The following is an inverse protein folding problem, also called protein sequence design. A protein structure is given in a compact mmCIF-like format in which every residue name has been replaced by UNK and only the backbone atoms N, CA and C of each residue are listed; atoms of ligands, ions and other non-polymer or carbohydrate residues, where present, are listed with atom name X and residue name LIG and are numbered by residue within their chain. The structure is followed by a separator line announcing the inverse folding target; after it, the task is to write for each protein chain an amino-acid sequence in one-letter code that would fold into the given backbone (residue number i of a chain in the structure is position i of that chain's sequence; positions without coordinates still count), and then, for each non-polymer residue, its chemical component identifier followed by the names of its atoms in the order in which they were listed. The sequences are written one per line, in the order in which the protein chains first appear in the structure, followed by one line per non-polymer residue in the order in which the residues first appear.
data_IF_388987546768
#
_entry.id   IF_388987546768
#
_cell.length_a   1.000
_cell.length_b   1.000
_cell.length_c   1.000
_cell.angle_alpha   90.00
_cell.angle_beta   90.00
_cell.angle_gamma   90.00
#
_symmetry.space_group_name_H-M   'P 1'
#
loop_
_entity.id
_entity.type
_entity.pdbx_description
1 polymer ?
#
# COMPACT_ATOMS: atom_id res chain seq x y z
N UNK A 1 14.72 15.38 -5.23
CA UNK A 1 13.29 14.16 -4.09
C UNK A 1 12.07 15.32 -5.40
N UNK A 2 11.43 14.17 -5.42
CA UNK A 2 10.52 14.97 -6.25
C UNK A 2 9.42 14.16 -5.54
N UNK A 3 8.29 14.94 -4.98
CA UNK A 3 6.92 14.09 -3.97
C UNK A 3 5.78 14.18 -5.68
N UNK A 4 6.07 12.71 -6.20
CA UNK A 4 4.82 12.58 -7.18
C UNK A 4 3.34 12.34 -6.43
N UNK A 5 2.74 13.39 -7.20
CA UNK A 5 1.25 13.45 -6.69
C UNK A 5 0.34 12.36 -7.12
N UNK A 6 0.45 11.82 -7.87
CA UNK A 6 -0.37 10.70 -8.91
C UNK A 6 0.55 9.09 -8.72
N UNK A 7 0.63 8.50 -7.48
CA UNK A 7 0.92 7.13 -7.53
C UNK A 7 0.05 6.21 -8.16
N UNK A 8 -0.54 6.47 -7.66
CA UNK A 8 -1.81 5.28 -8.00
C UNK A 8 -1.70 5.27 -9.41
N UNK A 9 -1.80 6.32 -10.37
CA UNK A 9 -1.55 5.69 -11.75
C UNK A 9 -0.16 5.06 -12.16
N UNK A 10 0.33 5.73 -11.22
CA UNK A 10 2.02 4.68 -11.72
C UNK A 10 2.13 3.16 -11.44
N UNK A 11 1.59 3.12 -9.99
CA UNK A 11 1.40 1.37 -9.54
C UNK A 11 0.27 1.09 -10.21
N UNK A 12 -0.22 1.20 -11.10
CA UNK A 12 -1.97 1.03 -11.72
C UNK A 12 -3.00 0.38 -10.61
N UNK A 13 -2.48 0.69 -9.54
CA UNK A 13 -3.90 0.73 -8.26
C UNK A 13 -4.82 1.60 -8.07
N UNK A 14 -5.68 1.28 -8.44
CA UNK A 14 -7.22 2.21 -8.40
C UNK A 14 -8.04 1.68 -7.58
N UNK A 15 -7.24 1.29 -6.27
CA UNK A 15 -8.33 1.08 -4.84
C UNK A 15 -8.35 2.59 -4.08
N UNK A 16 -9.85 2.80 -3.95
CA UNK A 16 -10.47 3.56 -3.26
C UNK A 16 -9.94 3.70 -1.80
N UNK A 17 -9.97 2.74 -1.29
CA UNK A 17 -9.16 1.94 0.14
C UNK A 17 -8.31 2.45 0.35
N UNK A 18 -7.09 2.39 -0.66
CA UNK A 18 -5.72 2.55 -0.41
C UNK A 18 -5.52 3.77 -0.01
N UNK A 19 -4.93 4.38 0.97
CA UNK A 19 -4.59 5.75 1.37
C UNK A 19 -3.09 5.53 1.21
N UNK A 20 -2.40 6.25 0.25
CA UNK A 20 -1.33 6.66 0.25
C UNK A 20 -0.08 7.44 1.02
N UNK A 21 0.79 7.03 2.05
CA UNK A 21 1.05 8.12 2.96
C UNK A 21 2.22 8.77 2.71
N UNK A 22 3.29 7.90 1.91
CA UNK A 22 4.72 8.37 1.34
C UNK A 22 5.07 7.84 0.11
N UNK A 23 5.53 8.43 -0.52
CA UNK A 23 6.21 8.43 -2.06
C UNK A 23 7.41 8.85 -2.44
N UNK A 24 8.68 8.14 -2.27
CA UNK A 24 9.88 8.52 -2.56
C UNK A 24 10.31 7.78 -3.74
N UNK A 25 10.65 8.43 -4.47
CA UNK A 25 11.58 8.58 -6.19
C UNK A 25 13.10 8.40 -5.82
N UNK A 26 13.67 7.28 -5.73
CA UNK A 26 15.36 6.78 -5.85
C UNK A 26 15.44 6.88 -7.84
N UNK A 27 16.63 7.32 -7.72
CA UNK A 27 17.24 7.04 -9.36
C UNK A 27 16.60 5.87 -9.97
N UNK A 28 16.62 4.19 -9.03
CA UNK A 28 16.38 3.21 -9.76
C UNK A 28 15.09 2.53 -9.00
N UNK A 29 14.56 3.02 -7.86
CA UNK A 29 12.83 2.55 -7.95
C UNK A 29 11.91 4.15 -6.99
N UNK A 30 10.71 3.44 -7.08
CA UNK A 30 10.01 4.38 -6.28
C UNK A 30 9.83 3.68 -5.46
N UNK A 31 9.70 3.88 -4.37
CA UNK A 31 9.02 3.23 -3.12
C UNK A 31 7.78 3.88 -2.50
N UNK A 32 6.59 3.52 -2.34
CA UNK A 32 5.33 3.60 -1.87
C UNK A 32 5.06 3.40 -0.43
N UNK A 33 4.71 3.88 0.38
CA UNK A 33 4.10 3.29 1.68
C UNK A 33 2.69 3.77 1.64
N UNK A 34 1.85 3.12 1.73
CA UNK A 34 0.49 3.18 1.94
C UNK A 34 -0.59 2.03 3.25
N UNK A 35 -1.62 2.56 3.70
CA UNK A 35 -2.82 1.44 4.42
C UNK A 35 -3.91 1.88 3.68
N UNK A 36 -4.42 0.70 3.77
CA UNK A 36 -5.53 0.14 3.62
C UNK A 36 -6.66 1.22 5.14
N UNK A 37 -7.72 1.70 4.44
CA UNK A 37 -9.22 1.89 5.63
C UNK A 37 -9.66 0.94 6.16
N UNK A 38 -9.80 -0.18 5.20
CA UNK A 38 -10.38 -1.52 6.18
C UNK A 38 -9.94 -2.79 6.44
N UNK A 39 -10.06 -3.16 7.81
CA UNK A 39 -9.40 -3.83 8.51
C UNK A 39 -9.32 -5.45 7.39
N UNK A 40 -8.12 -5.92 7.55
CA UNK A 40 -7.76 -7.14 6.66
C UNK A 40 -9.03 -8.11 6.98
N UNK A 41 -9.55 -8.68 5.44
CA UNK A 41 -10.49 -9.58 5.92
C UNK A 41 -10.17 -11.35 6.96
N UNK A 42 -10.74 -11.27 7.51
CA UNK A 42 -10.53 -13.31 8.56
C UNK A 42 -10.21 -13.77 7.16
N UNK A 43 -8.74 -14.29 7.41
CA UNK A 43 -7.92 -15.42 6.33
C UNK A 43 -8.97 -16.82 7.18
N UNK A 44 -9.64 -17.12 6.29
CA UNK A 44 -10.55 -18.61 6.36
C UNK A 44 -9.71 -19.51 7.11
N UNK A 45 -8.41 -19.70 6.55
CA UNK A 45 -8.04 -21.08 6.84
C UNK A 45 -6.87 -20.44 8.15
N UNK A 46 -6.80 -19.16 8.25
CA UNK A 46 -5.67 -18.94 9.58
C UNK A 46 -6.85 -18.67 10.65
N UNK A 47 -8.18 -18.49 10.80
CA UNK A 47 -8.93 -17.85 11.95
C UNK A 47 -9.14 -17.04 12.78
N UNK A 48 -8.39 -15.87 11.84
CA UNK A 48 -7.71 -14.64 11.96
C UNK A 48 -6.66 -14.64 12.98
N UNK A 49 -5.88 -15.52 13.57
CA UNK A 49 -4.72 -15.54 13.65
C UNK A 49 -3.37 -15.37 12.48
N UNK A 50 -3.12 -14.15 12.62
CA UNK A 50 -1.82 -13.83 11.97
C UNK A 50 -0.40 -14.46 12.36
N UNK A 51 -0.19 -15.03 11.66
CA UNK A 51 0.96 -15.63 11.78
C UNK A 51 2.54 -14.85 12.29
N UNK A 52 2.31 -14.78 13.52
CA UNK A 52 3.89 -14.02 14.25
C UNK A 52 5.22 -14.32 13.72
N UNK A 53 5.81 -13.43 12.69
CA UNK A 53 6.76 -14.28 11.69
C UNK A 53 8.15 -13.85 13.25
#
# INVERSE_FOLDING_TARGET
MRLIKNTTELIGIKDPHIIISLVFEKDTYIKVQATLDYPAPPCPHCQGKMIKI
#
